data_IF_744724295738
#
_entry.id   IF_744724295738
#
_cell.length_a   1.000
_cell.length_b   1.000
_cell.length_c   1.000
_cell.angle_alpha   90.00
_cell.angle_beta   90.00
_cell.angle_gamma   90.00
#
_symmetry.space_group_name_H-M   'P 1'
#
loop_
_entity.id
_entity.type
_entity.pdbx_description
1 polymer ?
#
# COMPACT_ATOMS: atom_id res chain seq x y z
N UNK A 1 13.85 7.37 8.77
CA UNK A 1 12.62 6.15 8.81
C UNK A 1 12.88 6.03 10.40
N UNK A 2 11.06 6.16 11.24
CA UNK A 2 11.53 6.11 12.44
C UNK A 2 10.81 4.51 12.26
N UNK A 3 10.69 3.98 13.62
CA UNK A 3 10.67 2.16 13.77
C UNK A 3 9.80 2.53 14.88
N UNK A 4 8.75 2.48 14.82
CA UNK A 4 7.89 1.73 16.22
C UNK A 4 7.19 0.44 16.20
N UNK A 5 6.79 -0.12 17.62
CA UNK A 5 6.52 -1.15 17.91
C UNK A 5 4.91 -1.43 18.96
N UNK A 6 3.68 -1.25 18.18
CA UNK A 6 2.43 -1.66 19.19
C UNK A 6 2.36 -3.17 19.74
N UNK A 7 2.22 -3.42 20.76
CA UNK A 7 0.90 -4.65 21.14
C UNK A 7 -0.20 -4.45 20.91
N UNK A 8 -0.33 -5.63 20.01
CA UNK A 8 -1.85 -6.11 19.51
C UNK A 8 -2.32 -7.07 20.21
N UNK A 9 -2.96 -6.61 21.70
CA UNK A 9 -2.43 -7.70 22.80
C UNK A 9 -1.70 -8.76 23.33
N UNK A 10 -2.09 -9.55 23.90
CA UNK A 10 -0.89 -10.41 24.09
C UNK A 10 -0.40 -11.39 23.70
N UNK A 11 -0.86 -11.66 22.21
CA UNK A 11 -0.16 -12.17 21.18
C UNK A 11 0.33 -11.75 19.90
N UNK A 12 -0.20 -10.65 19.78
CA UNK A 12 0.55 -9.90 18.14
C UNK A 12 1.02 -8.55 18.63
N UNK A 13 1.98 -8.44 17.43
CA UNK A 13 2.68 -7.13 17.88
C UNK A 13 3.14 -6.71 16.13
N UNK A 14 2.14 -5.32 15.71
CA UNK A 14 2.71 -4.67 15.00
C UNK A 14 4.04 -3.54 15.18
N UNK A 15 4.96 -3.95 13.92
CA UNK A 15 6.15 -3.05 13.55
C UNK A 15 5.99 -2.26 12.57
N UNK A 16 6.09 -1.08 12.45
CA UNK A 16 5.86 -0.30 11.60
C UNK A 16 7.38 0.37 11.18
N UNK A 17 7.33 0.66 9.96
CA UNK A 17 8.66 1.47 9.38
C UNK A 17 8.46 2.17 8.61
N UNK A 18 8.40 3.54 9.31
CA UNK A 18 7.61 4.97 8.79
C UNK A 18 8.35 5.78 7.87
N UNK A 19 7.99 6.66 6.94
CA UNK A 19 8.52 7.55 6.48
C UNK A 19 8.31 8.65 7.39
N UNK A 20 9.30 9.81 7.22
CA UNK A 20 8.47 11.51 7.77
C UNK A 20 9.21 12.13 6.52
N UNK A 21 7.99 13.46 6.53
CA UNK A 21 8.24 14.00 5.91
C UNK A 21 9.42 15.04 5.60
N UNK A 22 10.07 15.28 4.52
CA UNK A 22 10.78 16.22 4.76
C UNK A 22 11.16 17.35 3.45
N UNK A 23 11.65 18.96 4.36
CA UNK A 23 11.50 20.10 3.32
C UNK A 23 12.01 20.33 2.40
N UNK A 24 12.56 18.97 1.71
CA UNK A 24 13.62 18.94 0.29
C UNK A 24 12.20 17.89 -0.46
N UNK A 25 11.53 17.12 -0.12
CA UNK A 25 10.90 16.68 -0.84
C UNK A 25 9.12 16.99 -0.27
N UNK A 26 9.03 18.59 -0.22
CA UNK A 26 8.06 19.24 0.59
C UNK A 26 6.18 18.91 -0.05
N UNK A 27 6.32 17.83 -0.82
CA UNK A 27 5.27 17.87 -2.08
C UNK A 27 4.89 16.34 -1.07
N UNK A 28 5.36 15.64 -0.17
CA UNK A 28 5.15 14.54 -0.06
C UNK A 28 4.96 14.82 1.63
N UNK A 29 4.07 14.82 1.95
CA UNK A 29 2.94 14.80 3.32
C UNK A 29 2.62 13.88 3.96
N UNK A 30 1.37 12.75 3.28
CA UNK A 30 1.37 11.67 4.06
C UNK A 30 1.84 10.54 2.70
N UNK A 31 2.31 9.30 3.06
CA UNK A 31 2.71 8.08 2.31
C UNK A 31 1.72 6.93 2.60
N UNK A 32 1.66 6.31 1.62
CA UNK A 32 0.65 4.81 1.07
C UNK A 32 1.01 3.87 2.20
N UNK A 33 0.20 3.44 2.95
CA UNK A 33 0.50 2.14 3.97
C UNK A 33 0.83 0.83 3.10
N UNK A 34 1.67 -0.23 3.41
CA UNK A 34 1.89 -1.40 3.12
C UNK A 34 1.56 -2.35 4.31
N UNK A 35 0.75 -3.06 4.67
CA UNK A 35 0.76 -3.70 5.87
C UNK A 35 1.01 -5.45 5.06
N UNK A 36 2.08 -5.96 5.92
CA UNK A 36 2.53 -7.40 5.60
C UNK A 36 2.06 -8.29 6.73
N UNK A 37 1.42 -9.18 6.08
CA UNK A 37 1.16 -10.48 6.72
C UNK A 37 1.75 -11.98 6.54
N UNK A 38 2.67 -12.45 7.35
CA UNK A 38 3.65 -13.83 6.68
C UNK A 38 3.02 -14.99 6.85
N UNK A 39 3.66 -15.50 6.52
CA UNK A 39 3.38 -16.97 6.20
C UNK A 39 3.76 -17.81 7.19
N UNK A 40 3.69 -19.14 7.42
CA UNK A 40 3.93 -19.73 8.08
C UNK A 40 3.00 -20.95 9.13
N UNK A 41 1.89 -20.80 7.68
CA UNK A 41 0.48 -21.94 7.71
C UNK A 41 0.05 -22.03 9.45
N UNK A 42 0.38 -20.36 10.07
CA UNK A 42 -0.85 -20.27 11.01
C UNK A 42 -0.05 -20.89 12.70
N UNK A 43 1.63 -21.68 12.35
CA UNK A 43 2.59 -22.18 13.09
C UNK A 43 3.26 -21.00 13.87
N UNK A 44 3.57 -20.04 12.84
CA UNK A 44 4.62 -18.78 13.01
C UNK A 44 4.18 -17.70 12.34
N UNK A 45 5.13 -16.82 12.33
CA UNK A 45 5.03 -15.77 11.48
C UNK A 45 6.52 -15.52 10.39
N UNK A 46 6.37 -15.96 9.41
CA UNK A 46 8.07 -16.11 8.75
C UNK A 46 8.63 -14.74 8.60
N UNK A 47 9.86 -14.87 9.35
CA UNK A 47 10.69 -13.60 9.20
C UNK A 47 11.19 -13.66 7.79
N UNK A 48 11.09 -14.40 7.22
CA UNK A 48 11.63 -14.41 5.34
C UNK A 48 10.61 -13.28 4.90
N UNK A 49 9.44 -13.07 5.05
CA UNK A 49 8.26 -12.43 4.84
C UNK A 49 7.78 -11.61 5.38
N UNK A 50 8.41 -11.04 6.45
CA UNK A 50 8.54 -10.05 7.41
C UNK A 50 9.47 -8.60 7.30
N UNK A 51 10.29 -8.32 8.24
CA UNK A 51 10.93 -6.86 7.68
C UNK A 51 11.63 -7.21 6.41
N UNK A 52 11.96 -8.10 5.61
CA UNK A 52 12.66 -7.88 3.94
C UNK A 52 11.78 -7.31 3.05
N UNK A 53 9.87 -8.10 3.73
CA UNK A 53 9.05 -7.58 2.57
C UNK A 53 9.10 -5.84 2.70
N UNK A 54 8.73 -5.78 4.65
CA UNK A 54 8.22 -4.01 4.92
C UNK A 54 9.15 -3.35 4.33
N UNK A 55 10.71 -3.68 4.22
CA UNK A 55 11.67 -2.82 3.62
C UNK A 55 11.98 -2.60 2.77
N UNK A 56 11.31 -3.34 1.75
CA UNK A 56 11.55 -3.77 0.59
C UNK A 56 10.43 -2.28 -0.32
N UNK A 57 8.81 -3.00 0.16
CA UNK A 57 8.27 -1.77 0.05
C UNK A 57 8.21 -0.80 0.56
N UNK A 58 9.26 -0.19 1.71
CA UNK A 58 9.44 1.46 2.37
C UNK A 58 10.35 1.68 1.28
N UNK A 59 11.41 0.67 0.73
CA UNK A 59 12.25 1.66 -0.43
C UNK A 59 11.52 1.96 -1.78
N UNK A 60 10.37 1.81 -1.95
CA UNK A 60 9.49 2.18 -2.80
C UNK A 60 8.33 3.37 -2.46
N UNK A 61 8.73 3.85 -1.17
CA UNK A 61 7.61 5.31 -0.63
C UNK A 61 6.61 4.36 0.43
N UNK A 62 6.22 3.65 0.77
CA UNK A 62 4.86 3.09 1.64
C UNK A 62 6.11 3.12 3.20
N UNK A 63 4.96 3.58 3.72
CA UNK A 63 4.74 3.65 5.11
C UNK A 63 4.91 2.15 5.54
N UNK A 64 5.41 1.23 5.52
CA UNK A 64 5.23 -0.10 5.73
C UNK A 64 5.07 -1.59 7.25
N UNK A 65 4.31 -1.79 7.63
CA UNK A 65 4.26 -2.72 9.42
C UNK A 65 4.03 -4.17 8.86
N UNK A 66 4.49 -4.69 9.78
CA UNK A 66 4.74 -6.26 9.71
C UNK A 66 3.85 -6.46 11.12
N UNK A 67 2.55 -7.45 10.65
CA UNK A 67 1.95 -8.38 11.44
C UNK A 67 2.43 -9.32 12.11
N UNK A 68 3.12 -9.33 13.42
CA UNK A 68 3.49 -10.60 13.97
C UNK A 68 2.36 -11.27 14.85
N UNK A 69 1.15 -11.90 13.78
CA UNK A 69 0.15 -11.87 13.99
C UNK A 69 0.20 -13.04 15.28
N UNK A 70 -1.73 -13.42 15.74
CA UNK A 70 -1.64 -14.85 16.44
C UNK A 70 -1.52 -16.32 16.06
N UNK A 71 -0.66 -17.08 16.47
CA UNK A 71 -0.17 -18.13 15.99
C UNK A 71 -0.76 -19.29 16.86
N UNK A 72 -0.95 -20.85 16.38
CA UNK A 72 -0.45 -21.79 17.10
C UNK A 72 0.16 -21.86 18.30
N UNK A 73 1.65 -21.70 18.30
CA UNK A 73 2.98 -21.78 18.74
C UNK A 73 2.62 -20.72 19.56
N UNK A 74 2.37 -19.59 19.86
CA UNK A 74 1.93 -18.42 20.84
C UNK A 74 0.67 -18.55 21.59
N UNK A 75 -0.70 -19.00 21.29
CA UNK A 75 -1.61 -19.39 21.92
C UNK A 75 -2.17 -20.88 21.17
N UNK A 76 -2.04 -21.92 21.85
CA UNK A 76 -2.13 -23.03 21.22
C UNK A 76 -3.37 -23.69 20.96
N UNK A 77 -4.54 -22.87 21.98
CA UNK A 77 -6.34 -22.98 21.86
C UNK A 77 -6.31 -21.55 20.50
N UNK A 78 -5.79 -21.28 19.43
CA UNK A 78 -5.88 -20.18 18.61
C UNK A 78 -7.12 -20.65 17.67
N UNK A 79 -8.01 -19.79 17.28
CA UNK A 79 -8.72 -19.91 16.18
C UNK A 79 -8.66 -19.29 15.35
N UNK A 80 -9.55 -19.14 14.03
CA UNK A 80 -9.07 -18.34 13.09
C UNK A 80 -9.95 -16.79 13.10
N UNK A 81 -10.15 -16.50 14.54
CA UNK A 81 -11.02 -14.84 14.69
C UNK A 81 -9.96 -14.73 15.91
N UNK A 82 -8.68 -15.49 16.12
CA UNK A 82 -7.57 -14.42 16.44
C UNK A 82 -7.43 -13.68 15.62
N UNK A 83 -6.59 -14.29 14.57
CA UNK A 83 -5.57 -13.84 13.79
C UNK A 83 -6.36 -12.46 12.99
N UNK A 84 -7.47 -12.74 13.02
CA UNK A 84 -8.36 -11.97 11.67
C UNK A 84 -8.70 -10.41 13.17
N UNK A 85 -8.49 -10.79 14.17
CA UNK A 85 -9.27 -9.87 15.22
C UNK A 85 -7.76 -9.20 14.84
N UNK A 86 -7.00 -10.06 15.20
CA UNK A 86 -4.94 -9.10 14.84
C UNK A 86 -4.96 -7.77 13.86
N UNK A 87 -5.79 -8.16 12.84
CA UNK A 87 -5.10 -7.63 11.41
C UNK A 87 -6.30 -6.31 11.41
N UNK A 88 -7.91 -6.65 12.13
CA UNK A 88 -8.37 -5.44 12.62
C UNK A 88 -7.95 -4.31 13.06
N UNK A 89 -7.48 -4.78 14.79
CA UNK A 89 -6.57 -4.12 15.47
C UNK A 89 -5.51 -3.57 14.60
N UNK A 90 -4.70 -3.91 14.02
CA UNK A 90 -3.99 -3.23 12.85
C UNK A 90 -4.09 -2.50 12.18
N UNK A 91 -5.40 -2.40 12.06
CA UNK A 91 -6.02 -1.49 10.46
C UNK A 91 -7.02 -0.30 11.31
N UNK A 92 -7.08 -0.53 12.53
CA UNK A 92 -7.63 0.39 13.60
C UNK A 92 -6.75 1.54 14.13
N UNK A 93 -5.93 0.78 14.15
CA UNK A 93 -4.29 1.55 14.82
C UNK A 93 -4.00 2.00 13.47
N UNK A 94 -3.77 2.13 12.58
CA UNK A 94 -2.99 2.81 10.84
C UNK A 94 -4.21 3.91 10.89
N UNK A 95 -5.25 3.62 10.95
CA UNK A 95 -6.65 4.80 10.87
C UNK A 95 -6.36 5.74 11.85
N UNK A 96 -6.26 5.35 13.31
CA UNK A 96 -6.14 6.31 14.56
C UNK A 96 -5.12 6.91 14.83
N UNK A 97 -3.98 6.53 14.11
CA UNK A 97 -2.48 7.22 14.19
C UNK A 97 -2.22 8.08 12.90
N UNK A 98 -3.12 7.66 11.94
CA UNK A 98 -3.20 8.40 10.27
C UNK A 98 -2.31 9.80 10.37
N UNK A 99 -3.06 10.46 10.97
CA UNK A 99 -2.39 12.02 11.26
C UNK A 99 -0.63 12.12 11.87
N UNK A 100 -0.58 11.53 12.82
CA UNK A 100 0.52 11.55 13.71
C UNK A 100 1.45 11.10 12.82
N UNK A 101 1.09 10.00 12.08
CA UNK A 101 2.53 9.21 11.25
C UNK A 101 2.31 9.24 9.87
N UNK A 102 1.57 10.16 9.80
CA UNK A 102 2.10 10.81 8.23
C UNK A 102 1.43 9.78 7.28
N UNK A 103 0.70 8.96 8.00
CA UNK A 103 -0.25 7.53 6.84
C UNK A 103 -1.21 8.22 6.18
N UNK A 104 -1.25 7.85 4.76
CA UNK A 104 -2.20 8.07 4.26
C UNK A 104 -3.23 7.07 3.96
N UNK A 105 -4.30 6.82 4.45
CA UNK A 105 -5.42 5.89 5.28
C UNK A 105 -6.43 5.41 3.96
N UNK A 106 -6.23 6.53 2.85
CA UNK A 106 -6.81 5.96 1.71
C UNK A 106 -6.18 5.03 0.88
N UNK A 107 -5.04 4.92 1.45
CA UNK A 107 -4.25 4.22 0.52
C UNK A 107 -3.12 3.24 1.30
N UNK A 108 -4.04 2.41 1.70
CA UNK A 108 -3.77 1.53 2.39
C UNK A 108 -3.51 -0.10 1.63
N UNK A 109 -2.29 -0.58 0.96
CA UNK A 109 -2.62 -2.16 0.72
C UNK A 109 -1.91 -3.58 1.88
N UNK A 110 -3.01 -4.33 1.44
CA UNK A 110 -2.15 -5.73 2.42
C UNK A 110 -1.56 -6.53 1.47
N UNK A 111 -0.18 -6.88 2.21
CA UNK A 111 -0.08 -8.07 1.18
C UNK A 111 0.51 -9.61 2.22
N UNK A 112 -0.02 -10.61 1.95
CA UNK A 112 -0.01 -12.04 2.45
C UNK A 112 0.55 -12.90 1.93
N UNK A 113 1.18 -14.15 2.26
CA UNK A 113 2.38 -14.85 2.03
C UNK A 113 1.35 -16.55 2.45
N UNK A 114 1.27 -17.02 1.68
CA UNK A 114 0.67 -18.70 1.98
C UNK A 114 -0.39 -18.45 2.76
N UNK A 115 -0.43 -19.04 4.20
CA UNK A 115 -1.27 -18.97 5.46
C UNK A 115 -1.60 -17.23 5.98
N UNK A 116 -0.75 -16.55 5.85
CA UNK A 116 -0.73 -15.35 6.10
C UNK A 116 -1.66 -14.70 4.48
N UNK A 117 -1.41 -15.12 3.33
CA UNK A 117 -2.14 -14.70 2.12
C UNK A 117 -3.93 -15.13 2.04
N UNK A 118 -4.18 -16.50 2.78
CA UNK A 118 -5.01 -16.61 3.35
C UNK A 118 -6.04 -15.76 4.00
N UNK A 119 -5.26 -15.22 5.40
CA UNK A 119 -5.57 -14.39 6.43
C UNK A 119 -6.33 -13.09 5.90
N UNK A 120 -4.61 -12.52 5.19
CA UNK A 120 -5.42 -11.31 4.57
C UNK A 120 -6.75 -11.67 3.16
N UNK A 121 -6.85 -12.32 2.30
CA UNK A 121 -8.11 -12.55 1.78
C UNK A 121 -9.38 -13.01 2.54
N UNK A 122 -9.20 -13.69 3.59
CA UNK A 122 -10.48 -14.00 4.93
C UNK A 122 -10.51 -12.59 5.67
N UNK A 123 -9.80 -11.72 6.30
CA UNK A 123 -10.23 -10.42 6.41
C UNK A 123 -10.79 -9.30 5.83
N UNK A 124 -10.40 -9.61 4.09
CA UNK A 124 -10.66 -8.47 3.05
C UNK A 124 -12.18 -8.83 2.72
N UNK A 125 -12.43 -9.89 3.10
CA UNK A 125 -14.09 -10.61 2.29
C UNK A 125 -14.95 -10.62 4.01
N UNK A 126 -14.57 -11.01 5.11
CA UNK A 126 -15.84 -10.99 5.83
C UNK A 126 -15.55 -10.05 7.01
N UNK A 127 -14.25 -9.00 7.16
CA UNK A 127 -14.02 -7.96 7.71
C UNK A 127 -14.58 -6.59 7.63
N UNK A 128 -15.22 -5.94 8.67
CA UNK A 128 -16.32 -4.10 8.20
C UNK A 128 -14.89 -3.39 7.61
N UNK A 129 -13.93 -3.54 8.26
CA UNK A 129 -12.54 -2.79 7.66
C UNK A 129 -11.66 -3.57 6.81
N UNK A 130 -11.81 -3.11 5.46
CA UNK A 130 -10.87 -3.49 4.35
C UNK A 130 -9.35 -2.78 3.74
N UNK A 131 -8.36 -3.32 3.14
CA UNK A 131 -7.75 -2.33 2.75
C UNK A 131 -8.27 -1.96 1.26
N UNK A 132 -7.27 -1.09 0.58
CA UNK A 132 -7.88 -0.86 -0.74
C UNK A 132 -6.96 -1.13 -1.84
N UNK A 133 -6.58 -2.19 -1.04
CA UNK A 133 -6.11 -3.10 -2.55
C UNK A 133 -5.24 -4.16 -1.89
N UNK A 134 -5.11 -5.67 -2.36
CA UNK A 134 -4.53 -7.19 -1.87
C UNK A 134 -3.58 -7.45 -2.56
N UNK A 135 -2.42 -7.89 -2.40
CA UNK A 135 -1.47 -8.56 -3.14
C UNK A 135 -1.03 -10.22 -2.09
N UNK A 136 -1.64 -11.06 -2.89
CA UNK A 136 -1.82 -12.35 -2.01
C UNK A 136 -0.66 -13.24 -2.83
N UNK A 137 0.49 -13.54 -2.05
CA UNK A 137 1.40 -14.40 -2.61
C UNK A 137 1.78 -15.87 -2.52
N UNK A 138 1.22 -16.56 -3.14
CA UNK A 138 0.97 -18.50 -2.99
C UNK A 138 0.35 -18.38 -1.74
N UNK A 139 -0.95 -17.60 -1.99
CA UNK A 139 -1.99 -17.77 -0.91
C UNK A 139 -2.84 -18.61 -0.63
N UNK A 140 -2.70 -19.50 0.29
CA UNK A 140 -3.96 -20.78 0.45
C UNK A 140 -5.46 -19.99 0.65
N UNK A 141 -5.91 -20.27 -0.31
CA UNK A 141 -7.53 -20.13 -0.74
C UNK A 141 -8.29 -21.12 -0.30
N UNK A 142 -8.79 -22.38 -0.85
CA UNK A 142 -9.63 -23.33 -0.62
C UNK A 142 -9.05 -23.62 1.19
N UNK A 143 -10.17 -24.13 1.62
CA UNK A 143 -10.42 -25.17 2.91
C UNK A 143 -9.08 -26.28 2.89
N UNK A 144 -8.34 -26.22 3.70
CA UNK A 144 -7.34 -27.60 3.71
C UNK A 144 -7.62 -28.00 5.33
N UNK A 145 -8.14 -29.35 5.46
CA UNK A 145 -7.80 -29.37 7.21
C UNK A 145 -6.60 -29.92 7.39
N UNK A 146 -5.16 -30.11 6.67
CA UNK A 146 -4.09 -30.24 7.58
C UNK A 146 -3.40 -28.68 7.96
N UNK A 147 -4.14 -27.81 7.70
CA UNK A 147 -3.53 -26.38 8.15
C UNK A 147 -3.68 -26.47 9.76
N UNK A 148 -2.78 -25.41 9.98
CA UNK A 148 -3.10 -25.58 12.25
C UNK A 148 -4.14 -25.19 12.64
N UNK A 149 -4.66 -24.36 11.60
CA UNK A 149 -6.11 -23.91 12.20
C UNK A 149 -7.49 -23.78 11.37
N UNK A 150 -8.33 -24.00 11.50
CA UNK A 150 -9.40 -24.24 10.87
C UNK A 150 -9.99 -23.00 9.93
N UNK A 151 -9.51 -23.12 8.70
CA UNK A 151 -9.49 -21.95 7.60
C UNK A 151 -10.37 -22.28 6.68
N UNK A 152 -11.62 -21.42 7.06
CA UNK A 152 -12.66 -21.29 6.08
C UNK A 152 -12.12 -21.23 4.21
N UNK A 153 -13.23 -21.87 3.33
CA UNK A 153 -12.87 -21.69 1.88
C UNK A 153 -14.01 -20.37 2.03
N UNK A 154 -12.79 -19.20 1.26
CA UNK A 154 -13.17 -17.57 1.33
C UNK A 154 -13.63 -17.57 -0.29
N UNK A 155 -13.95 -18.86 -1.34
CA UNK A 155 -14.46 -17.95 -2.29
C UNK A 155 -15.60 -17.63 -2.55
N UNK A 156 -16.70 -18.04 -1.79
CA UNK A 156 -18.08 -17.87 -1.75
C UNK A 156 -18.42 -16.83 -0.84
N UNK A 157 -17.29 -15.89 -0.63
CA UNK A 157 -17.02 -14.92 0.46
C UNK A 157 -16.79 -13.67 0.08
N UNK A 158 -16.40 -14.25 -1.24
CA UNK A 158 -15.78 -13.04 -2.10
C UNK A 158 -16.97 -12.08 -2.98
N UNK A 159 -17.28 -10.71 -2.80
CA UNK A 159 -18.28 -9.71 -3.06
C UNK A 159 -17.96 -8.37 -4.11
N UNK A 160 -18.54 -7.35 -4.38
CA UNK A 160 -17.91 -6.20 -5.35
C UNK A 160 -17.49 -5.52 -3.97
N UNK A 161 -17.68 -5.50 -2.61
CA UNK A 161 -16.28 -4.84 -1.70
C UNK A 161 -15.10 -5.68 -1.37
N UNK A 162 -14.94 -6.85 -2.11
CA UNK A 162 -13.38 -7.10 -2.11
C UNK A 162 -12.48 -6.23 -2.57
N UNK A 163 -11.50 -6.04 -2.00
CA UNK A 163 -10.73 -4.91 -2.65
C UNK A 163 -9.90 -5.58 -3.87
N UNK A 164 -9.18 -4.49 -4.75
CA UNK A 164 -8.82 -5.16 -6.21
C UNK A 164 -7.65 -5.76 -5.93
N UNK A 165 -7.09 -6.32 -6.44
CA UNK A 165 -6.11 -7.75 -6.21
C UNK A 165 -4.90 -8.34 -6.75
N UNK A 166 -3.54 -8.07 -6.61
CA UNK A 166 -2.61 -8.63 -7.17
C UNK A 166 -2.28 -10.28 -6.62
N UNK A 167 -2.39 -10.73 -7.36
CA UNK A 167 -2.22 -12.87 -7.22
C UNK A 167 -0.81 -13.23 -8.00
N UNK A 168 -0.39 -14.08 -6.71
CA UNK A 168 0.97 -14.57 -7.31
C UNK A 168 1.17 -16.33 -6.91
N UNK A 169 1.26 -17.02 -8.15
CA UNK A 169 1.36 -18.43 -7.68
C UNK A 169 2.53 -18.94 -8.57
N UNK A 170 3.07 -20.17 -8.25
CA UNK A 170 3.66 -20.88 -9.22
C UNK A 170 3.49 -22.19 -9.67
N UNK A 171 3.35 -22.52 -11.32
CA UNK A 171 3.38 -23.99 -11.31
C UNK A 171 3.74 -24.68 -10.46
N UNK A 172 4.86 -25.21 -10.22
CA UNK A 172 5.05 -26.53 -9.28
C UNK A 172 4.80 -26.24 -7.55
N UNK A 173 4.49 -24.87 -7.36
CA UNK A 173 3.87 -25.20 -5.69
C UNK A 173 2.72 -26.62 -5.66
N UNK A 174 3.84 -26.91 -4.50
CA UNK A 174 2.46 -28.45 -4.30
C UNK A 174 1.90 -28.46 -2.57
N UNK A 175 2.10 -26.89 -1.93
CA UNK A 175 1.27 -26.67 -0.77
C UNK A 175 0.08 -25.75 -1.35
N UNK A 176 -0.02 -24.93 -1.31
CA UNK A 176 -0.72 -24.13 -2.60
C UNK A 176 -0.66 -23.95 -4.09
N UNK A 177 -1.36 -25.59 -4.54
CA UNK A 177 -1.10 -25.21 -5.92
C UNK A 177 -1.90 -24.19 -7.12
N UNK A 178 -1.78 -23.83 -8.34
CA UNK A 178 -2.32 -22.87 -9.21
C UNK A 178 -3.93 -22.98 -8.38
N UNK A 179 -4.27 -23.57 -9.06
CA UNK A 179 -6.00 -23.99 -8.38
C UNK A 179 -6.42 -23.23 -7.33
N UNK A 180 -6.06 -22.36 -6.19
CA UNK A 180 -6.37 -21.49 -5.15
C UNK A 180 -6.18 -20.06 -5.81
N UNK A 181 -5.01 -19.85 -6.23
CA UNK A 181 -5.07 -18.68 -7.07
C UNK A 181 -6.20 -18.13 -8.18
N UNK A 182 -6.33 -19.71 -9.15
CA UNK A 182 -7.18 -19.46 -10.19
C UNK A 182 -8.69 -19.41 -9.72
N UNK A 183 -9.21 -20.23 -8.51
CA UNK A 183 -9.86 -19.84 -8.05
C UNK A 183 -10.42 -18.67 -7.68
N UNK A 184 -10.03 -17.98 -6.85
CA UNK A 184 -9.57 -16.86 -6.23
C UNK A 184 -10.18 -15.64 -7.21
N UNK A 185 -9.24 -15.73 -8.20
CA UNK A 185 -9.27 -15.26 -9.53
C UNK A 185 -10.80 -15.17 -10.37
N UNK A 186 -11.16 -16.69 -10.41
CA UNK A 186 -12.43 -16.58 -11.16
C UNK A 186 -13.45 -16.16 -9.95
N UNK A 187 -13.37 -16.18 -8.75
CA UNK A 187 -14.19 -15.67 -7.78
C UNK A 187 -14.70 -13.91 -7.78
N UNK A 188 -13.32 -13.29 -8.05
CA UNK A 188 -13.17 -11.86 -8.35
C UNK A 188 -13.36 -11.43 -9.58
N UNK A 189 -13.60 -11.86 -10.78
CA UNK A 189 -14.40 -11.93 -12.43
C UNK A 189 -15.97 -12.23 -11.89
N UNK A 190 -16.05 -13.15 -11.13
CA UNK A 190 -17.02 -12.80 -11.15
C UNK A 190 -18.58 -12.06 -10.16
N UNK A 191 -17.49 -11.76 -8.83
CA UNK A 191 -17.63 -10.38 -8.01
C UNK A 191 -17.72 -8.84 -9.63
N UNK A 192 -16.95 -8.88 -10.26
CA UNK A 192 -17.07 -7.62 -11.03
C UNK A 192 -15.66 -6.99 -10.19
N UNK A 193 -14.89 -7.22 -9.25
CA UNK A 193 -13.35 -6.79 -9.12
C UNK A 193 -12.62 -7.06 -9.89
N UNK A 194 -11.97 -6.08 -10.00
CA UNK A 194 -10.61 -6.18 -10.55
C UNK A 194 -9.31 -6.87 -10.17
N UNK A 195 -8.71 -7.11 -10.96
CA UNK A 195 -7.57 -8.17 -10.43
C UNK A 195 -6.18 -8.29 -11.74
N UNK A 196 -5.10 -8.48 -10.91
CA UNK A 196 -3.81 -9.40 -11.96
C UNK A 196 -3.49 -10.69 -11.53
N UNK A 197 -3.25 -11.53 -12.09
CA UNK A 197 -2.89 -13.16 -11.94
C UNK A 197 -1.62 -13.26 -12.63
N UNK A 198 -0.51 -14.02 -11.96
CA UNK A 198 0.53 -14.59 -12.36
C UNK A 198 0.78 -15.42 -12.19
N UNK A 199 1.11 -17.02 -12.67
CA UNK A 199 1.71 -17.67 -12.43
C UNK A 199 2.97 -18.47 -13.28
N UNK A 200 4.02 -18.14 -12.39
CA UNK A 200 5.21 -18.56 -12.89
C UNK A 200 5.56 -19.80 -12.88
N UNK A 201 6.31 -20.38 -14.44
CA UNK A 201 6.44 -21.70 -14.36
C UNK A 201 7.70 -22.30 -13.16
N UNK A 202 8.01 -21.89 -13.09
CA UNK A 202 8.92 -22.43 -12.28
C UNK A 202 9.22 -21.72 -10.88
N UNK A 203 9.80 -21.97 -9.62
CA UNK A 203 9.45 -22.05 -8.54
C UNK A 203 8.57 -22.91 -7.32
N UNK A 204 8.95 -22.71 -6.35
CA UNK A 204 8.37 -23.96 -5.51
C UNK A 204 7.53 -22.81 -4.06
N UNK A 205 7.16 -23.50 -3.17
CA UNK A 205 6.15 -22.58 -2.02
C UNK A 205 7.42 -21.86 -1.55
N UNK A 206 6.75 -20.83 -0.50
CA UNK A 206 7.08 -20.23 0.28
C UNK A 206 8.93 -19.65 -0.11
N UNK A 207 8.70 -19.01 -1.50
CA UNK A 207 9.88 -18.48 -2.49
C UNK A 207 10.25 -17.18 -1.15
N UNK A 208 9.25 -15.68 -0.88
CA UNK A 208 9.46 -15.07 -0.75
C UNK A 208 9.51 -13.79 -1.81
N UNK A 209 10.35 -12.96 -1.84
CA UNK A 209 11.16 -12.39 -2.39
C UNK A 209 11.68 -13.13 -3.80
N UNK A 210 12.23 -14.26 -3.90
CA UNK A 210 12.59 -15.17 -4.79
C UNK A 210 14.09 -14.35 -4.82
N UNK A 211 15.06 -13.90 -3.98
CA UNK A 211 16.33 -14.02 -3.56
C UNK A 211 17.17 -14.49 -2.75
N UNK A 212 18.38 -14.15 -2.71
CA UNK A 212 19.23 -14.60 -1.44
C UNK A 212 19.11 -14.41 -0.57
N UNK A 213 18.80 -12.97 -0.36
CA UNK A 213 18.63 -12.47 1.07
C UNK A 213 17.51 -13.16 1.75
N UNK A 214 16.36 -13.93 1.02
CA UNK A 214 15.24 -14.84 1.77
C UNK A 214 15.32 -15.84 1.21
N UNK A 215 16.54 -16.30 0.73
CA UNK A 215 16.27 -17.82 0.56
C UNK A 215 16.38 -18.76 1.52
N UNK A 216 16.96 -18.25 2.50
CA UNK A 216 17.45 -19.26 4.15
C UNK A 216 18.61 -20.18 3.68
N UNK A 217 18.80 -20.13 2.96
CA UNK A 217 19.98 -21.03 2.92
C UNK A 217 19.76 -22.08 1.36
N UNK A 218 19.01 -22.31 0.71
CA UNK A 218 18.25 -22.88 0.17
C UNK A 218 17.87 -22.47 -1.36
N UNK A 219 18.75 -22.99 -2.34
CA UNK A 219 19.26 -22.30 -4.05
C UNK A 219 17.73 -22.22 -4.95
N UNK A 220 16.95 -23.62 -4.23
CA UNK A 220 15.50 -23.32 -4.88
C UNK A 220 15.37 -22.38 -4.52
N UNK A 221 15.30 -21.16 -3.68
CA UNK A 221 14.15 -19.79 -3.25
C UNK A 221 14.77 -18.63 -4.16
N UNK A 222 16.02 -19.18 -4.91
CA UNK A 222 16.53 -18.15 -5.65
C UNK A 222 15.71 -18.04 -7.07
N UNK A 223 14.94 -17.28 -7.31
CA UNK A 223 14.64 -17.21 -9.27
C UNK A 223 14.30 -15.76 -9.60
N UNK A 224 15.02 -15.60 -10.65
CA UNK A 224 14.69 -14.36 -11.56
C UNK A 224 13.70 -14.01 -11.68
N UNK A 225 13.20 -15.04 -12.67
CA UNK A 225 11.73 -14.74 -13.05
C UNK A 225 10.55 -14.85 -12.50
N UNK A 226 10.66 -15.30 -10.99
CA UNK A 226 9.69 -15.46 -10.20
C UNK A 226 9.93 -13.66 -9.31
N UNK A 227 11.08 -13.92 -9.12
CA UNK A 227 12.06 -12.18 -8.25
C UNK A 227 10.84 -10.77 -9.07
N UNK A 228 10.43 -11.11 -9.97
CA UNK A 228 9.41 -10.05 -11.32
C UNK A 228 8.06 -9.64 -10.13
N UNK A 229 7.73 -10.93 -9.84
CA UNK A 229 6.36 -10.28 -9.22
C UNK A 229 6.87 -8.86 -8.08
N UNK A 230 7.57 -9.00 -7.47
CA UNK A 230 7.39 -7.42 -6.94
C UNK A 230 7.15 -6.26 -7.19
N UNK A 231 8.53 -6.23 -8.78
CA UNK A 231 8.32 -4.72 -9.51
C UNK A 231 6.91 -4.63 -10.05
N UNK A 232 6.14 -5.61 -10.06
CA UNK A 232 5.32 -6.13 -10.82
C UNK A 232 4.27 -5.26 -10.10
N UNK A 233 3.85 -5.85 -8.46
CA UNK A 233 3.17 -5.70 -7.29
C UNK A 233 3.46 -4.23 -7.40
N UNK A 234 4.36 -3.50 -7.25
CA UNK A 234 5.03 -1.97 -6.75
C UNK A 234 3.99 -1.25 -8.35
N UNK A 235 4.40 -1.64 -9.37
CA UNK A 235 3.32 -0.73 -10.48
C UNK A 235 2.02 -1.14 -10.31
N UNK A 236 1.63 -1.88 -10.17
CA UNK A 236 0.33 -2.41 -10.08
C UNK A 236 -0.35 -1.51 -9.09
N UNK A 237 0.41 -1.51 -7.75
CA UNK A 237 -0.17 -1.11 -7.16
C UNK A 237 -0.36 0.79 -7.32
N UNK A 238 0.54 1.21 -7.77
CA UNK A 238 0.69 2.92 -8.23
C UNK A 238 -0.35 3.17 -9.18
N UNK A 239 -0.58 2.00 -9.83
CA UNK A 239 -1.59 2.38 -10.87
C UNK A 239 -2.93 2.04 -9.86
N UNK A 240 -3.25 1.42 -8.84
CA UNK A 240 -4.62 1.21 -8.39
C UNK A 240 -5.02 2.70 -7.03
N UNK A 241 -3.97 2.85 -6.68
CA UNK A 241 -3.71 3.82 -5.47
C UNK A 241 -3.20 4.32 -5.96
N UNK A 242 -2.97 5.00 -6.64
CA UNK A 242 -1.96 6.00 -6.90
C UNK A 242 -0.53 6.42 -6.70
N UNK A 243 0.54 7.11 -7.28
CA UNK A 243 1.94 7.47 -7.15
C UNK A 243 1.79 8.29 -6.33
N UNK A 244 2.67 9.14 -6.23
CA UNK A 244 3.64 10.71 -5.53
C UNK A 244 3.00 11.41 -6.51
N UNK A 245 2.34 12.45 -6.21
CA UNK A 245 2.27 13.60 -7.43
C UNK A 245 3.39 14.27 -7.38
N UNK A 246 4.08 14.11 -8.80
CA UNK A 246 5.11 15.20 -9.11
C UNK A 246 4.73 16.49 -9.03
N UNK A 247 3.51 16.92 -9.03
CA UNK A 247 2.41 18.23 -9.20
C UNK A 247 1.56 18.22 -7.74
N UNK A 248 2.44 19.52 -6.78
CA UNK A 248 1.27 19.61 -5.54
C UNK A 248 1.57 18.65 -4.42
N UNK A 249 0.99 18.85 -3.61
CA UNK A 249 1.37 18.63 -2.18
C UNK A 249 0.21 17.11 -1.63
N UNK A 250 0.57 16.19 -1.71
CA UNK A 250 0.16 14.82 -1.36
C UNK A 250 -0.79 14.87 0.38
N UNK A 251 -1.58 15.94 0.51
CA UNK A 251 -2.08 16.52 1.88
C UNK A 251 -3.57 15.67 1.72
N UNK A 252 -4.37 15.18 0.76
CA UNK A 252 -5.26 14.86 1.15
C UNK A 252 -6.58 15.67 0.20
N UNK A 253 -5.80 17.15 -0.32
CA UNK A 253 -6.95 17.88 -1.44
C UNK A 253 -7.35 17.29 -2.26
N UNK A 254 -8.42 16.68 -2.50
CA UNK A 254 -8.55 16.80 -4.14
C UNK A 254 -9.35 17.90 -5.22
N UNK A 255 -8.63 19.37 -4.97
CA UNK A 255 -9.06 20.09 -5.78
C UNK A 255 -8.20 20.24 -7.03
N UNK A 256 -9.57 20.19 -8.01
CA UNK A 256 -8.46 20.74 -9.42
C UNK A 256 -7.77 21.29 -9.40
N UNK A 257 -7.36 22.71 -8.61
CA UNK A 257 -6.80 23.64 -9.11
C UNK A 257 -6.11 23.75 -7.65
N UNK A 258 -5.27 23.90 -6.94
CA UNK A 258 -4.10 24.62 -6.09
C UNK A 258 -2.98 24.92 -5.76
N UNK A 259 -2.33 25.83 -5.52
CA UNK A 259 -0.92 26.49 -5.22
C UNK A 259 0.13 25.34 -5.40
N UNK A 260 0.01 24.11 -4.99
CA UNK A 260 0.85 23.01 -5.70
C UNK A 260 1.07 22.74 -6.87
N UNK A 261 0.10 23.28 -8.36
CA UNK A 261 -0.09 22.59 -9.27
C UNK A 261 1.11 23.52 -10.01
N UNK A 262 1.55 22.79 -11.46
CA UNK A 262 2.30 23.61 -12.18
C UNK A 262 1.78 24.93 -12.51
N UNK A 263 2.37 26.00 -12.59
CA UNK A 263 2.35 27.60 -12.74
C UNK A 263 1.35 27.51 -14.37
N UNK A 264 2.07 26.67 -15.27
CA UNK A 264 1.75 26.11 -16.53
C UNK A 264 0.39 26.02 -16.32
N UNK A 265 -0.43 24.90 -16.28
CA UNK A 265 -1.84 24.29 -15.67
C UNK A 265 -2.80 25.74 -15.18
N UNK A 266 -1.94 26.21 -14.31
CA UNK A 266 -2.96 27.36 -13.72
C UNK A 266 -3.06 28.41 -14.60
N UNK A 267 -1.94 28.90 -15.32
CA UNK A 267 -2.31 29.68 -16.38
C UNK A 267 -3.03 29.17 -17.60
N UNK A 268 -3.66 27.94 -18.12
CA UNK A 268 -4.03 27.47 -19.10
C UNK A 268 -5.64 27.12 -18.73
N UNK A 269 -6.01 27.57 -17.51
CA UNK A 269 -7.44 28.28 -17.13
C UNK A 269 -7.67 29.22 -16.68
N UNK A 270 -8.86 30.18 -16.87
CA UNK A 270 -9.25 31.29 -16.82
C UNK A 270 -9.22 31.61 -15.68
N UNK A 271 -9.85 31.42 -15.39
CA UNK A 271 -10.95 31.19 -13.31
C UNK A 271 -9.16 30.90 -12.75
N UNK A 272 -8.36 30.08 -12.88
CA UNK A 272 -6.95 30.20 -12.12
C UNK A 272 -6.31 30.89 -12.16
N UNK A 273 -5.92 31.47 -14.08
CA UNK A 273 -5.42 32.25 -13.88
C UNK A 273 -5.64 33.91 -13.29
N UNK A 274 -7.13 34.13 -13.19
CA UNK A 274 -7.38 35.40 -12.59
C UNK A 274 -6.86 35.52 -11.40
N UNK A 275 -7.28 34.08 -10.01
CA UNK A 275 -6.94 34.22 -8.83
C UNK A 275 -5.67 34.40 -8.75
N UNK A 276 -5.03 33.41 -9.43
CA UNK A 276 -3.12 33.62 -9.33
C UNK A 276 -3.02 35.16 -9.57
N UNK A 277 -3.19 36.01 -10.73
CA UNK A 277 -2.94 36.82 -11.06
C UNK A 277 -3.08 38.11 -10.30
N UNK A 278 -4.35 38.13 -9.33
CA UNK A 278 -5.09 38.67 -8.12
C UNK A 278 -3.70 39.17 -7.14
N UNK A 279 -3.36 37.93 -6.71
CA UNK A 279 -2.06 37.27 -5.67
C UNK A 279 -0.77 38.04 -6.11
N UNK A 280 -0.35 37.68 -7.32
CA UNK A 280 0.73 37.93 -8.13
C UNK A 280 0.54 38.51 -9.35
N UNK A 281 0.83 40.06 -9.58
CA UNK A 281 0.30 41.19 -10.34
C UNK A 281 1.86 40.62 -11.61
N UNK A 282 2.99 39.92 -11.13
CA UNK A 282 4.00 39.79 -11.97
C UNK A 282 3.77 38.48 -12.40
N UNK A 283 2.81 37.45 -11.95
CA UNK A 283 2.65 36.24 -12.80
C UNK A 283 2.22 35.86 -14.32
N UNK A 284 1.87 37.41 -15.16
CA UNK A 284 1.35 37.54 -16.28
C UNK A 284 2.87 37.35 -17.23
N UNK A 285 4.26 38.36 -17.03
CA UNK A 285 5.26 37.94 -17.37
C UNK A 285 5.90 36.57 -16.89
N UNK A 286 5.65 35.87 -16.14
CA UNK A 286 6.21 34.64 -16.00
C UNK A 286 5.82 33.09 -16.64
N UNK A 287 4.16 34.02 -17.19
CA UNK A 287 3.37 32.95 -17.91
C UNK A 287 4.57 32.72 -19.14
N UNK A 288 5.02 33.51 -19.95
CA UNK A 288 6.02 33.03 -21.06
C UNK A 288 7.60 33.07 -20.76
N UNK A 289 7.63 31.93 -19.14
CA UNK A 289 9.20 32.19 -18.99
C UNK A 289 9.12 30.74 -19.03
N UNK A 290 10.54 29.95 -20.05
CA UNK A 290 10.53 28.54 -19.92
C UNK A 290 11.04 27.90 -18.40
N UNK A 291 11.29 28.36 -17.44
CA UNK A 291 11.57 28.15 -16.31
C UNK A 291 10.44 28.04 -15.44
N UNK A 292 9.34 29.15 -15.40
CA UNK A 292 8.34 28.77 -14.56
C UNK A 292 6.55 28.47 -15.20
N UNK A 293 6.84 27.82 -16.20
CA UNK A 293 6.11 26.83 -16.41
C UNK A 293 5.99 25.54 -15.38
N UNK A 294 6.71 25.31 -15.32
CA UNK A 294 6.88 23.72 -13.97
C UNK A 294 6.71 24.39 -12.83
N UNK A 295 7.24 25.52 -12.51
CA UNK A 295 7.29 25.85 -11.17
C UNK A 295 5.80 25.66 -10.31
N UNK A 296 6.14 25.20 -9.05
CA UNK A 296 4.58 25.64 -8.29
C UNK A 296 4.62 26.84 -7.75
N UNK A 297 3.87 27.78 -7.38
CA UNK A 297 3.74 28.46 -6.43
C UNK A 297 4.58 28.54 -5.08
N UNK A 298 3.98 27.73 -4.82
CA UNK A 298 5.05 27.00 -3.51
C UNK A 298 6.47 27.12 -3.14
N UNK A 299 7.21 26.80 -4.59
CA UNK A 299 8.41 26.54 -5.44
C UNK A 299 8.87 28.32 -5.18
N UNK A 300 8.30 29.01 -6.13
CA UNK A 300 8.78 30.25 -6.57
C UNK A 300 8.60 31.25 -5.28
N UNK A 301 7.49 31.14 -4.27
CA UNK A 301 7.54 31.98 -2.80
C UNK A 301 8.76 31.78 -2.11
N UNK A 302 9.93 30.63 -2.31
CA UNK A 302 11.31 30.75 -2.07
C UNK A 302 12.36 31.87 -2.56
N UNK A 303 11.48 31.99 -4.00
CA UNK A 303 12.26 33.37 -4.48
C UNK A 303 11.99 34.58 -4.42
N UNK A 304 10.72 34.97 -4.02
CA UNK A 304 9.65 35.85 -4.47
C UNK A 304 9.19 36.61 -2.53
N UNK A 305 9.71 37.27 -2.23
CA UNK A 305 9.70 37.70 -0.67
C UNK A 305 8.39 38.48 -0.14
N UNK A 306 7.52 38.85 -1.59
CA UNK A 306 5.93 39.04 -1.23
C UNK A 306 4.83 37.99 -1.11
N UNK A 307 5.50 36.80 -1.75
CA UNK A 307 4.82 35.78 -1.47
C UNK A 307 4.74 34.56 -0.46
N UNK A 308 4.32 35.01 0.75
CA UNK A 308 4.63 35.16 2.36
C UNK A 308 3.46 32.98 2.38
N UNK A 309 3.82 32.50 3.67
CA UNK A 309 2.87 31.40 3.54
C UNK A 309 1.54 31.88 3.93
N UNK A 310 0.98 33.47 4.63
CA UNK A 310 -0.63 33.63 4.68
C UNK A 310 -0.95 33.87 3.04
N UNK A 311 -0.29 34.85 2.39
CA UNK A 311 -0.79 34.51 0.93
C UNK A 311 -0.90 33.18 -0.08
N UNK A 312 -0.20 32.56 0.20
CA UNK A 312 -0.14 31.16 -0.35
C UNK A 312 -1.76 30.49 -0.03
N UNK A 313 -1.59 30.24 1.39
CA UNK A 313 -3.00 30.22 2.09
C UNK A 313 -4.07 30.46 1.59
N UNK A 314 -4.25 32.02 1.49
CA UNK A 314 -5.30 32.32 0.99
C UNK A 314 -5.86 32.09 -0.40
N UNK A 315 -4.34 31.95 -1.20
CA UNK A 315 -4.58 31.51 -2.48
C UNK A 315 -4.90 30.63 -2.92
N UNK A 316 -4.51 29.61 -2.08
CA UNK A 316 -4.76 27.70 -2.34
C UNK A 316 -6.39 27.72 -2.15
N UNK A 317 -6.64 28.35 -0.78
CA UNK A 317 -7.90 28.14 -0.33
C UNK A 317 -9.20 29.25 -1.09
N UNK A 318 -8.36 29.82 -2.31
CA UNK A 318 -9.48 30.48 -3.73
C UNK A 318 -9.14 29.33 -4.71
N UNK A 319 -8.69 28.40 -4.65
CA UNK A 319 -8.01 27.56 -6.09
C UNK A 319 -8.87 26.60 -5.77
N UNK A 320 -8.81 26.06 -4.50
CA UNK A 320 -9.57 25.03 -4.06
C UNK A 320 -11.17 25.00 -4.43
N UNK A 321 -12.11 25.62 -4.98
CA UNK A 321 -12.99 26.38 -4.51
C UNK A 321 -13.41 25.87 -6.77
N UNK A 322 -12.60 25.94 -7.27
CA UNK A 322 -12.78 25.80 -8.93
C UNK A 322 -13.15 24.26 -9.21
#
# INVERSE_FOLDING_TARGET
MKLIREKLGDFAELTGYLHEPDQEMGNIRKFPVMLVLPGGGFRICSSREAEPIASAYYAEGYSAFVLDYTTVTKKPEAVMADPMKDVQDALNWIHTHGEDCCLDTDRIAMIGFSGGGHLAATSATHDPLRPNALVLIYPGITHNPTRALDCPDIIESVDEQTPPSFIVGTRADTVTPPRHQLAFASALEKAGVDFELHIFHGGVHGMSLGKSLTCSGNASYIDQEYAQWFPMSVRWLKNKLGDFTIYGVNDGRNGRFHIDRPMAELFADEQASAIVSRYLPMASQLKDSPFAGDMTLRNLSKFLPGLTEETLEELDRELLKL
#
